data_IF_479656095883
#
_entry.id   IF_479656095883
#
_cell.length_a   1.000
_cell.length_b   1.000
_cell.length_c   1.000
_cell.angle_alpha   90.00
_cell.angle_beta   90.00
_cell.angle_gamma   90.00
#
_symmetry.space_group_name_H-M   'P 1'
#
loop_
_entity.id
_entity.type
_entity.pdbx_description
1 polymer ?
#
# COMPACT_ATOMS: atom_id res chain seq x y z
N UNK A 1 -1.09 18.82 17.90
CA UNK A 1 -1.80 17.50 17.21
C UNK A 1 -1.52 18.20 15.50
N UNK A 2 -1.14 18.29 14.35
CA UNK A 2 -1.23 18.81 13.28
C UNK A 2 -1.64 18.05 12.10
N UNK A 3 -3.24 18.21 11.93
CA UNK A 3 -3.96 17.75 11.29
C UNK A 3 -3.63 18.12 9.49
N UNK A 4 -2.37 17.27 9.09
CA UNK A 4 -1.92 18.13 7.54
C UNK A 4 -2.55 17.47 6.82
N UNK A 5 -3.67 17.35 5.80
CA UNK A 5 -3.99 16.75 4.53
C UNK A 5 -3.08 16.24 3.58
N UNK A 6 -2.43 14.77 3.75
CA UNK A 6 -1.46 14.44 3.32
C UNK A 6 -1.12 14.41 2.00
N UNK A 7 -1.35 15.50 1.62
CA UNK A 7 -2.17 15.60 -0.18
C UNK A 7 -0.52 15.49 -0.78
N UNK A 8 -0.01 14.36 -1.86
CA UNK A 8 1.33 14.11 -2.42
C UNK A 8 1.01 14.42 -3.39
N UNK A 9 2.34 14.95 -4.12
CA UNK A 9 2.46 14.84 -5.82
C UNK A 9 2.58 13.30 -6.08
N UNK A 10 1.95 13.06 -7.40
CA UNK A 10 2.26 11.65 -7.99
C UNK A 10 3.28 10.85 -7.91
N UNK A 11 4.51 11.92 -8.56
CA UNK A 11 5.74 11.51 -9.14
C UNK A 11 6.53 11.51 -7.75
N UNK A 12 6.17 11.85 -6.35
CA UNK A 12 6.97 11.99 -5.13
C UNK A 12 6.28 10.60 -4.78
N UNK A 13 5.00 10.33 -4.83
CA UNK A 13 4.59 8.55 -4.42
C UNK A 13 4.74 7.28 -4.90
N UNK A 14 5.19 8.04 -6.18
CA UNK A 14 5.77 7.15 -7.30
C UNK A 14 7.57 6.46 -6.72
N UNK A 15 7.94 7.80 -6.62
CA UNK A 15 9.26 7.35 -6.29
C UNK A 15 9.56 6.86 -4.61
N UNK A 16 8.96 7.51 -3.80
CA UNK A 16 8.85 6.28 -2.64
C UNK A 16 8.33 5.00 -2.74
N UNK A 17 7.40 4.90 -3.31
CA UNK A 17 7.31 3.20 -3.16
C UNK A 17 8.01 2.78 -4.56
N UNK A 18 8.72 3.15 -5.64
CA UNK A 18 9.72 2.41 -6.29
C UNK A 18 11.32 1.92 -5.74
N UNK A 19 11.04 3.16 -4.34
CA UNK A 19 12.32 2.62 -3.89
C UNK A 19 12.40 1.74 -2.70
N UNK A 20 10.88 2.06 -1.81
CA UNK A 20 11.01 1.16 -0.87
C UNK A 20 10.42 -0.31 -0.97
N UNK A 21 9.60 -0.69 -1.92
CA UNK A 21 9.10 -1.95 -2.15
C UNK A 21 10.06 -2.69 -3.96
N UNK A 22 11.25 -2.13 -3.51
CA UNK A 22 12.33 -2.44 -5.02
C UNK A 22 11.66 -2.61 -6.37
N UNK A 23 10.55 -1.54 -6.54
CA UNK A 23 9.81 -1.58 -7.93
C UNK A 23 10.37 -0.70 -8.83
N UNK A 24 10.57 -1.44 -10.08
CA UNK A 24 11.60 -0.32 -10.88
C UNK A 24 10.10 1.36 -11.25
N UNK A 25 10.95 2.13 -11.15
CA UNK A 25 10.42 3.10 -11.30
C UNK A 25 9.23 3.25 -12.55
N UNK A 26 9.82 2.86 -13.38
CA UNK A 26 8.74 2.80 -14.96
C UNK A 26 7.29 2.21 -14.86
N UNK A 27 8.05 1.13 -13.87
CA UNK A 27 6.42 0.14 -13.95
C UNK A 27 5.67 0.73 -12.65
N UNK A 28 6.13 1.52 -11.80
CA UNK A 28 5.26 2.34 -11.12
C UNK A 28 4.25 3.25 -11.68
N UNK A 29 4.99 4.27 -12.36
CA UNK A 29 4.71 5.15 -13.21
C UNK A 29 3.82 4.68 -14.12
N UNK A 30 3.97 3.54 -15.15
CA UNK A 30 3.03 2.53 -16.24
C UNK A 30 1.83 2.36 -15.30
N UNK A 31 2.06 1.98 -13.84
CA UNK A 31 0.56 1.43 -12.57
C UNK A 31 -0.22 2.24 -12.73
N UNK A 32 0.34 3.77 -12.81
CA UNK A 32 -0.10 4.65 -11.66
C UNK A 32 -1.12 5.40 -13.30
N UNK A 33 -0.60 5.45 -14.27
CA UNK A 33 -1.53 5.90 -15.51
C UNK A 33 -2.55 5.02 -15.94
N UNK A 34 -1.80 3.99 -16.17
CA UNK A 34 -3.37 2.72 -16.31
C UNK A 34 -4.36 3.00 -15.50
N UNK A 35 -3.98 3.15 -13.63
CA UNK A 35 -5.00 3.04 -12.94
C UNK A 35 -6.08 4.64 -13.08
N UNK A 36 -4.97 5.62 -13.47
CA UNK A 36 -5.77 6.84 -13.62
C UNK A 36 -6.77 6.97 -14.83
N UNK A 37 -6.29 5.90 -16.27
CA UNK A 37 -7.03 6.00 -17.04
C UNK A 37 -8.56 5.07 -16.90
N UNK A 38 -8.06 4.14 -15.67
CA UNK A 38 -9.27 3.49 -15.49
C UNK A 38 -10.29 4.21 -14.08
N UNK A 39 -10.32 5.25 -13.93
CA UNK A 39 -10.19 6.49 -13.18
C UNK A 39 -10.64 6.08 -11.76
N UNK A 40 -9.38 5.45 -11.50
CA UNK A 40 -8.90 5.16 -9.69
C UNK A 40 -8.15 6.23 -9.44
N UNK A 41 -7.31 6.78 -10.04
CA UNK A 41 -6.54 7.82 -9.42
C UNK A 41 -7.02 8.96 -10.41
N UNK A 42 -6.85 10.13 -9.90
CA UNK A 42 -7.28 11.51 -10.53
C UNK A 42 -5.91 11.39 -11.40
N UNK A 43 -7.02 11.69 -13.24
CA UNK A 43 -5.76 12.28 -14.67
C UNK A 43 -5.48 13.48 -14.10
N UNK A 44 -4.87 14.31 -14.90
CA UNK A 44 -3.44 15.07 -14.97
C UNK A 44 -4.22 16.21 -16.24
N UNK A 45 -5.01 17.58 -16.15
CA UNK A 45 -5.30 17.67 -17.48
C UNK A 45 -4.66 19.21 -17.79
N UNK A 46 -3.84 19.23 -18.64
CA UNK A 46 -2.86 20.57 -19.05
C UNK A 46 -1.71 20.66 -18.11
N UNK A 47 -1.83 21.56 -17.42
CA UNK A 47 -1.09 22.08 -16.28
C UNK A 47 -1.06 21.70 -15.36
N UNK A 48 -2.39 21.12 -14.51
CA UNK A 48 -2.72 20.74 -13.44
C UNK A 48 -2.12 19.40 -13.02
N UNK A 49 -1.61 18.98 -12.27
CA UNK A 49 -0.90 17.68 -11.53
C UNK A 49 -1.84 17.52 -9.77
N UNK A 50 -2.68 16.93 -10.01
CA UNK A 50 -3.53 16.25 -8.31
C UNK A 50 -2.66 15.69 -7.56
N UNK A 51 -2.67 16.43 -6.42
CA UNK A 51 -2.06 15.88 -5.72
C UNK A 51 -3.15 14.50 -4.75
N UNK A 52 -2.17 13.59 -4.37
CA UNK A 52 -3.13 12.49 -3.80
C UNK A 52 -3.49 12.39 -2.85
N UNK A 53 -4.58 12.20 -2.43
CA UNK A 53 -5.37 11.84 -0.99
C UNK A 53 -4.63 10.58 -0.09
N UNK A 54 -4.83 10.50 0.50
CA UNK A 54 -4.97 9.18 1.61
C UNK A 54 -5.58 7.94 0.63
N UNK A 55 -6.57 7.89 0.51
CA UNK A 55 -7.50 6.88 -0.26
C UNK A 55 -6.80 7.22 -2.51
N UNK A 56 -6.48 7.95 -2.64
CA UNK A 56 -5.47 7.73 -3.99
C UNK A 56 -4.15 6.71 -3.69
N UNK A 57 -3.66 7.85 -2.51
CA UNK A 57 -2.36 6.84 -2.15
C UNK A 57 -2.08 5.61 -2.00
N UNK A 58 -3.69 4.76 -1.27
CA UNK A 58 -3.63 3.55 -0.92
C UNK A 58 -4.49 3.11 -2.25
N UNK A 59 -5.18 3.43 -3.02
CA UNK A 59 -5.19 2.83 -4.40
C UNK A 59 -3.89 2.55 -5.17
N UNK A 60 -3.05 3.49 -5.38
CA UNK A 60 -1.61 3.25 -5.76
C UNK A 60 -1.10 2.04 -5.00
N UNK A 61 -0.50 2.27 -3.86
CA UNK A 61 -0.15 1.11 -3.04
C UNK A 61 -0.50 0.04 -3.39
N UNK A 62 -2.25 -0.14 -3.84
CA UNK A 62 -2.63 -1.77 -4.16
C UNK A 62 -2.18 -1.50 -5.76
N UNK A 63 -2.58 -0.81 -6.52
CA UNK A 63 -1.72 -1.03 -7.79
C UNK A 63 -0.37 -1.77 -7.89
N UNK A 64 0.35 -1.21 -6.87
CA UNK A 64 1.83 -1.73 -6.91
C UNK A 64 1.90 -2.97 -6.38
N UNK A 65 1.37 -3.51 -5.15
CA UNK A 65 1.19 -4.72 -4.29
C UNK A 65 1.03 -5.67 -5.01
N UNK A 66 -0.29 -5.65 -5.74
CA UNK A 66 -1.27 -6.33 -6.39
C UNK A 66 -1.31 -6.23 -8.26
N UNK A 67 0.05 -5.92 -8.48
CA UNK A 67 0.36 -6.09 -10.02
C UNK A 67 0.04 -7.23 -10.77
N UNK A 68 -0.93 -7.30 -11.84
CA UNK A 68 -1.33 -8.27 -12.36
C UNK A 68 -0.87 -7.86 -13.95
N UNK A 69 -0.62 -6.94 -13.85
CA UNK A 69 -0.49 -6.33 -15.52
C UNK A 69 -0.75 -5.02 -15.64
N UNK A 70 -0.07 -4.42 -16.50
CA UNK A 70 -0.66 -3.01 -16.64
C UNK A 70 -1.88 -2.61 -17.52
N UNK A 71 -2.43 -3.61 -18.40
CA UNK A 71 -3.62 -3.84 -19.13
C UNK A 71 -4.99 -3.99 -18.16
N UNK A 72 -4.68 -4.69 -17.15
CA UNK A 72 -5.61 -5.07 -15.84
C UNK A 72 -5.56 -4.23 -14.60
N UNK A 73 -4.19 -3.42 -14.81
CA UNK A 73 -4.01 -2.73 -12.84
C UNK A 73 -5.76 -2.02 -12.54
N UNK A 74 -6.45 -1.45 -13.49
CA UNK A 74 -7.79 -0.99 -12.60
C UNK A 74 -8.52 -1.96 -11.91
N UNK A 75 -8.89 -2.77 -12.68
CA UNK A 75 -9.59 -4.40 -11.83
C UNK A 75 -8.93 -4.79 -11.15
N UNK A 76 -7.44 -4.83 -11.21
CA UNK A 76 -6.85 -5.32 -9.80
C UNK A 76 -6.78 -4.87 -8.56
N UNK A 77 -6.83 -2.66 -8.45
CA UNK A 77 -7.21 -2.09 -7.49
C UNK A 77 -8.09 -2.50 -7.41
N UNK A 78 -9.51 -2.09 -8.22
CA UNK A 78 -11.08 -2.47 -7.57
C UNK A 78 -11.15 -3.67 -6.79
N UNK A 79 -10.39 -4.76 -7.22
CA UNK A 79 -11.09 -6.15 -6.82
C UNK A 79 -10.09 -6.09 -4.93
N UNK A 80 -8.71 -5.62 -5.22
CA UNK A 80 -8.14 -6.05 -3.90
C UNK A 80 -8.37 -4.32 -2.97
N UNK A 81 -8.88 -3.16 -3.30
CA UNK A 81 -9.50 -2.65 -2.03
C UNK A 81 -10.86 -3.06 -1.58
N UNK A 82 -11.55 -3.74 -2.58
CA UNK A 82 -13.26 -4.49 -1.86
C UNK A 82 -12.90 -5.40 -0.95
N UNK A 83 -11.47 -5.95 -1.02
CA UNK A 83 -11.66 -7.52 0.01
C UNK A 83 -11.59 -6.97 1.16
N UNK A 84 -12.61 -7.69 2.14
CA UNK A 84 -12.88 -7.95 3.23
C UNK A 84 -12.29 -8.86 4.03
N UNK A 85 -12.56 -8.60 5.66
CA UNK A 85 -12.08 -9.71 6.58
C UNK A 85 -13.22 -10.22 7.09
N UNK A 86 -13.15 -11.46 7.56
CA UNK A 86 -14.04 -12.25 8.53
C UNK A 86 -15.07 -11.44 8.67
N UNK A 87 -14.60 -10.30 9.44
CA UNK A 87 -15.06 -9.61 10.12
C UNK A 87 -15.83 -8.35 9.68
N UNK A 88 -15.62 -8.09 8.91
CA UNK A 88 -16.71 -6.97 7.49
C UNK A 88 -15.46 -5.83 7.33
N UNK A 89 -14.19 -5.88 8.05
CA UNK A 89 -13.13 -4.65 7.41
C UNK A 89 -12.44 -5.07 5.64
N UNK A 90 -13.20 -3.67 5.51
CA UNK A 90 -12.43 -3.68 4.15
C UNK A 90 -10.69 -2.95 4.10
N UNK A 91 -10.25 -3.71 2.86
CA UNK A 91 -8.43 -3.87 3.31
C UNK A 91 -8.45 -2.25 2.95
N UNK A 92 -8.75 -1.39 1.31
CA UNK A 92 -8.25 -0.46 1.21
C UNK A 92 -8.50 0.83 2.53
N UNK A 93 -9.89 0.71 3.70
CA UNK A 93 -9.89 1.67 4.60
C UNK A 93 -8.64 1.21 5.72
N UNK A 94 -8.11 0.26 5.75
CA UNK A 94 -6.88 -0.37 6.57
C UNK A 94 -5.90 0.40 5.73
N UNK A 95 -5.55 0.71 4.96
CA UNK A 95 -4.09 0.95 3.95
C UNK A 95 -4.28 2.74 4.05
N UNK A 96 -5.96 3.29 3.85
CA UNK A 96 -5.87 4.16 4.02
C UNK A 96 -5.99 4.89 5.51
N UNK A 97 -6.02 4.15 6.43
CA UNK A 97 -5.93 4.45 8.04
C UNK A 97 -4.55 4.29 8.55
N UNK A 98 -3.58 4.06 7.75
CA UNK A 98 -2.28 3.32 7.71
C UNK A 98 -1.53 4.55 7.05
N UNK A 99 -2.16 4.99 5.89
CA UNK A 99 -1.38 6.49 4.98
C UNK A 99 -2.31 7.95 5.90
N UNK A 100 -2.61 7.51 6.59
CA UNK A 100 -3.48 8.63 7.20
C UNK A 100 -3.17 8.86 8.75
N UNK A 101 -2.27 7.85 9.17
CA UNK A 101 -1.73 8.28 10.48
C UNK A 101 -2.85 7.75 11.38
N UNK A 102 -3.85 7.42 11.55
CA UNK A 102 -5.19 6.83 11.92
C UNK A 102 -4.72 5.51 12.39
N UNK A 103 -4.40 4.62 11.63
CA UNK A 103 -3.81 3.35 12.26
C UNK A 103 -2.11 3.15 12.37
N UNK A 104 -1.46 2.63 13.24
CA UNK A 104 0.10 2.77 13.49
C UNK A 104 0.42 1.90 12.79
N UNK A 105 1.57 1.75 11.61
CA UNK A 105 2.70 0.68 11.04
C UNK A 105 3.72 -0.04 11.53
N UNK A 106 3.66 0.39 13.11
CA UNK A 106 4.23 -0.06 14.01
C UNK A 106 4.06 -1.78 14.28
N UNK A 107 5.52 -2.35 13.89
CA UNK A 107 5.11 -4.02 14.20
C UNK A 107 4.58 -4.45 13.14
N UNK A 108 4.14 -3.97 11.96
CA UNK A 108 3.80 -4.97 10.56
C UNK A 108 5.56 -5.80 10.42
N UNK A 109 4.60 -7.13 10.22
CA UNK A 109 6.00 -7.57 9.56
C UNK A 109 6.04 -8.01 8.12
N UNK A 110 4.56 -8.57 7.46
CA UNK A 110 4.83 -8.92 6.31
C UNK A 110 3.57 -8.92 5.52
N UNK A 111 3.26 -8.59 4.47
CA UNK A 111 1.84 -8.30 3.32
C UNK A 111 2.17 -9.53 2.81
N UNK A 112 1.15 -10.38 2.52
CA UNK A 112 1.42 -11.62 1.45
C UNK A 112 0.07 -10.97 0.58
N UNK A 113 0.30 -11.09 -0.50
CA UNK A 113 -0.95 -10.61 -1.94
C UNK A 113 -0.82 -11.89 -2.65
N UNK A 114 -1.87 -12.75 -2.42
CA UNK A 114 -2.55 -13.75 -3.20
C UNK A 114 -3.05 -12.69 -4.79
N UNK A 115 -2.60 -13.20 -5.45
CA UNK A 115 -3.13 -12.41 -7.08
C UNK A 115 -4.33 -13.24 -7.60
N UNK A 116 -4.34 -14.71 -7.22
CA UNK A 116 -5.57 -15.80 -7.94
C UNK A 116 -5.60 -16.83 -6.80
N UNK A 117 -6.98 -16.62 -6.53
CA UNK A 117 -7.90 -15.77 -6.04
C UNK A 117 -7.58 -14.54 -5.59
N UNK A 118 -7.79 -13.28 -5.71
CA UNK A 118 -7.20 -12.60 -4.92
C UNK A 118 -7.33 -12.35 -3.33
N UNK A 119 -5.91 -12.66 -2.20
CA UNK A 119 -6.76 -12.83 -1.48
C UNK A 119 -5.34 -11.63 -0.40
N UNK A 120 -5.44 -11.15 0.77
CA UNK A 120 -4.14 -10.76 1.40
C UNK A 120 -3.90 -11.04 2.85
N UNK A 121 -2.71 -11.29 3.27
CA UNK A 121 -2.61 -11.34 4.95
C UNK A 121 -1.73 -10.64 5.01
N UNK A 122 -1.75 -10.00 6.24
CA UNK A 122 -0.95 -9.17 6.87
C UNK A 122 -0.64 -9.27 8.51
N UNK A 123 0.21 -9.54 8.26
CA UNK A 123 0.91 -10.37 9.73
C UNK A 123 1.60 -8.90 9.97
N UNK A 124 1.24 -9.18 12.10
CA UNK A 124 1.45 -7.34 12.46
C UNK A 124 2.27 -8.65 14.05
N UNK A 125 2.63 -7.81 14.73
CA UNK A 125 3.42 -8.44 15.97
C UNK A 125 1.97 -9.26 16.86
N UNK A 126 0.82 -8.60 16.93
CA UNK A 126 -0.17 -9.14 17.69
C UNK A 126 -1.28 -9.85 16.66
N UNK A 127 -1.40 -9.17 15.64
CA UNK A 127 -2.51 -10.55 14.88
C UNK A 127 -1.75 -10.61 13.41
N UNK A 128 -2.69 -11.35 13.24
CA UNK A 128 -2.42 -12.06 11.54
C UNK A 128 -4.50 -11.75 10.88
N UNK A 129 -3.92 -10.57 10.45
CA UNK A 129 -5.33 -10.46 9.47
C UNK A 129 -5.71 -10.66 7.95
N UNK A 130 -6.60 -11.33 7.71
CA UNK A 130 -6.97 -12.45 6.50
C UNK A 130 -7.59 -11.04 5.77
N UNK A 131 -7.75 -11.09 4.32
CA UNK A 131 -8.58 -10.52 3.71
C UNK A 131 -8.76 -11.05 2.42
N UNK A 132 -10.12 -11.02 1.88
CA UNK A 132 -10.90 -11.89 0.64
C UNK A 132 -10.67 -13.40 1.08
N UNK A 133 -9.78 -13.83 -0.04
CA UNK A 133 -9.83 -15.39 -0.52
C UNK A 133 -9.47 -16.04 0.26
N UNK A 134 -9.54 -17.28 1.07
CA UNK A 134 -8.84 -18.19 1.69
C UNK A 134 -7.69 -18.47 0.74
N UNK A 135 -6.01 -18.91 1.31
CA UNK A 135 -4.99 -19.05 0.35
C UNK A 135 -5.04 -20.45 -0.02
N UNK A 136 -5.21 -20.49 -1.51
CA UNK A 136 -5.20 -22.07 -2.49
C UNK A 136 -4.31 -22.83 -2.19
N UNK A 137 -4.81 -24.06 -1.92
CA UNK A 137 -3.81 -24.84 -2.25
C UNK A 137 -3.05 -25.24 -3.66
N UNK A 138 -1.93 -24.81 -3.83
CA UNK A 138 -1.45 -24.78 -4.83
C UNK A 138 -0.33 -23.97 -5.44
N UNK A 139 -0.18 -23.86 -6.81
CA UNK A 139 1.23 -22.37 -7.13
C UNK A 139 0.11 -21.46 -7.63
N UNK A 140 -0.74 -20.98 -6.53
CA UNK A 140 -1.16 -19.16 -6.76
C UNK A 140 0.13 -18.51 -6.87
N UNK A 141 0.03 -17.53 -7.54
CA UNK A 141 1.03 -16.38 -7.63
C UNK A 141 0.63 -15.02 -6.28
N UNK A 142 2.00 -15.22 -6.10
CA UNK A 142 2.63 -14.42 -4.20
C UNK A 142 3.21 -13.48 -4.63
N UNK A 143 2.97 -12.13 -3.99
CA UNK A 143 3.60 -11.50 -3.60
C UNK A 143 4.51 -11.14 -2.39
N UNK A 144 5.10 -11.00 -2.16
CA UNK A 144 5.39 -11.28 -0.55
C UNK A 144 6.09 -9.65 -0.22
N UNK A 145 5.56 -9.00 0.70
CA UNK A 145 6.20 -7.53 1.31
C UNK A 145 7.12 -7.95 2.42
N UNK A 146 8.21 -7.08 3.00
CA UNK A 146 8.41 -7.11 4.04
C UNK A 146 7.54 -6.17 4.78
N UNK A 147 7.02 -6.02 5.44
CA UNK A 147 6.39 -5.42 6.69
C UNK A 147 7.59 -3.88 7.13
N UNK A 148 8.50 -3.96 7.35
CA UNK A 148 9.20 -3.12 7.20
C UNK A 148 9.78 -2.29 6.33
N UNK A 149 9.32 -2.26 5.18
CA UNK A 149 9.72 -1.85 3.53
C UNK A 149 8.51 -0.88 3.46
N UNK A 150 7.13 -1.69 3.27
CA UNK A 150 5.78 -0.88 3.13
C UNK A 150 5.70 -0.05 5.08
N UNK A 151 6.19 -0.46 5.94
CA UNK A 151 5.99 0.57 6.79
C UNK A 151 6.92 2.19 6.33
N UNK A 152 8.10 1.91 6.06
CA UNK A 152 8.86 3.13 5.89
C UNK A 152 7.89 3.64 4.95
N UNK A 153 7.56 2.70 3.51
CA UNK A 153 7.37 4.01 2.71
C UNK A 153 5.52 4.85 2.98
N UNK A 154 5.10 4.24 4.32
CA UNK A 154 4.30 4.49 4.57
C UNK A 154 4.01 5.95 5.89
N UNK A 155 5.48 5.47 6.34
CA UNK A 155 5.72 6.85 6.72
C UNK A 155 6.52 7.75 6.02
N UNK A 156 6.87 7.44 5.34
CA UNK A 156 7.11 8.42 3.87
C UNK A 156 6.24 9.64 3.34
N UNK A 157 5.16 8.70 3.45
CA UNK A 157 4.01 9.03 2.77
C UNK A 157 3.53 9.98 3.50
N UNK A 158 3.42 9.73 4.90
CA UNK A 158 3.09 11.07 5.78
C UNK A 158 3.70 12.06 6.30
N UNK A 159 4.95 12.21 5.86
CA UNK A 159 5.71 13.42 5.62
C UNK A 159 7.38 12.87 6.30
N UNK A 160 7.37 11.71 7.15
CA UNK A 160 8.49 11.29 7.22
C UNK A 160 9.76 11.60 6.55
N UNK A 161 11.07 12.18 6.62
CA UNK A 161 12.56 11.75 5.80
C UNK A 161 12.36 10.72 6.09
N UNK A 162 13.22 10.06 4.93
CA UNK A 162 13.58 8.39 4.62
C UNK A 162 14.47 7.81 5.99
N UNK A 163 14.92 9.28 6.59
CA UNK A 163 16.20 8.58 7.89
C UNK A 163 15.16 8.25 8.75
N UNK A 164 14.25 9.43 8.90
CA UNK A 164 13.02 9.29 10.62
C UNK A 164 12.37 7.64 10.61
N UNK A 165 11.87 7.51 9.35
CA UNK A 165 10.98 6.36 9.37
C UNK A 165 11.83 5.35 9.02
N UNK A 166 12.87 4.35 8.90
CA UNK A 166 13.72 3.85 9.06
C UNK A 166 14.30 3.73 10.28
N UNK A 167 14.20 4.74 11.28
CA UNK A 167 14.55 4.91 12.83
C UNK A 167 12.98 4.13 13.48
N UNK A 168 11.85 5.21 12.73
CA UNK A 168 10.35 4.25 13.30
C UNK A 168 10.21 2.99 13.42
N UNK A 169 10.39 2.65 12.03
CA UNK A 169 10.19 1.31 11.60
C UNK A 169 11.41 0.14 12.39
N UNK A 170 12.38 0.92 13.03
CA UNK A 170 13.59 -0.20 13.45
C UNK A 170 13.17 -0.28 15.48
N UNK A 171 12.92 0.98 15.88
CA UNK A 171 12.00 0.79 16.99
C UNK A 171 10.86 -0.24 16.93
N UNK A 172 10.06 0.45 16.39
CA UNK A 172 8.85 -0.35 16.26
C UNK A 172 8.84 -1.85 16.45
N UNK A 173 9.96 -2.13 15.51
CA UNK A 173 10.29 -4.00 15.25
C UNK A 173 11.54 -4.05 16.71
N UNK A 174 11.57 -3.43 17.36
CA UNK A 174 12.24 -4.09 18.49
C UNK A 174 11.44 -3.65 19.55
N UNK A 175 10.20 -2.89 20.30
CA UNK A 175 8.94 -2.43 20.62
C UNK A 175 8.27 -4.11 20.43
N UNK A 176 7.97 -4.44 19.70
CA UNK A 176 7.36 -5.71 19.25
C UNK A 176 8.30 -6.92 19.29
N UNK A 177 9.57 -7.15 19.39
CA UNK A 177 10.56 -8.26 20.61
C UNK A 177 10.57 -8.21 21.31
N UNK A 178 9.98 -7.08 22.03
CA UNK A 178 10.20 -7.46 23.43
C UNK A 178 8.59 -7.47 24.19
N UNK A 179 7.27 -7.17 23.44
CA UNK A 179 5.99 -7.46 23.95
C UNK A 179 5.65 -9.32 24.05
#
# INVERSE_FOLDING_TARGET
MKLWSVAMMKGEAARIISRRLNLSHGRVSALLVAASDAGILPKGSGKSNPRLSPLELSYLTLACIADRGIGVAGQSVREFAGLQSAEGLVLVDLIEAWISGRAAVAGLQSVIVQLDPAGVSISTAAHHLRYGASHAEGAARHVVIRGDDLAAAILEMQGYTPHDADEAVAVGRLAAALA
#
